data_IF_148737842211
#
_entry.id   IF_148737842211
#
_cell.length_a   1.000
_cell.length_b   1.000
_cell.length_c   1.000
_cell.angle_alpha   90.00
_cell.angle_beta   90.00
_cell.angle_gamma   90.00
#
_symmetry.space_group_name_H-M   'P 1'
#
loop_
_entity.id
_entity.type
_entity.pdbx_description
1 polymer ?
#
# COMPACT_ATOMS: atom_id res chain seq x y z
N UNK A 1 41.03 14.61 -16.03
CA UNK A 1 39.82 13.82 -15.79
C UNK A 1 38.98 13.89 -14.88
N UNK A 2 37.59 14.61 -15.70
CA UNK A 2 36.90 15.27 -14.52
C UNK A 2 35.64 15.33 -15.65
N UNK A 3 34.37 14.54 -14.93
CA UNK A 3 33.50 14.06 -15.99
C UNK A 3 32.46 15.65 -15.58
N UNK A 4 31.91 15.84 -16.38
CA UNK A 4 31.47 16.76 -16.77
C UNK A 4 29.81 16.02 -16.84
N UNK A 5 29.06 16.87 -15.76
CA UNK A 5 27.35 16.23 -15.52
C UNK A 5 26.56 16.93 -16.92
N UNK A 6 25.88 16.25 -17.63
CA UNK A 6 24.32 16.29 -18.93
C UNK A 6 23.59 17.89 -18.39
N UNK A 7 24.01 18.62 -18.99
CA UNK A 7 22.87 19.70 -18.99
C UNK A 7 22.07 19.61 -20.91
N UNK A 8 20.87 19.21 -20.80
CA UNK A 8 19.41 19.24 -21.95
C UNK A 8 19.22 20.39 -21.94
N UNK A 9 19.60 20.65 -23.24
CA UNK A 9 19.34 21.97 -24.32
C UNK A 9 17.74 22.61 -24.06
N UNK A 10 17.47 23.76 -23.13
CA UNK A 10 16.13 24.14 -23.30
C UNK A 10 15.84 25.05 -24.13
N UNK A 11 14.80 24.40 -24.70
CA UNK A 11 14.29 25.57 -26.27
C UNK A 11 12.97 26.11 -25.45
N UNK A 12 13.22 27.31 -25.79
CA UNK A 12 11.96 28.14 -25.48
C UNK A 12 10.57 27.91 -25.63
N UNK A 13 9.75 27.26 -25.44
CA UNK A 13 8.50 27.49 -25.49
C UNK A 13 7.03 28.15 -24.57
N UNK A 14 6.91 29.55 -25.08
CA UNK A 14 6.05 30.30 -24.80
C UNK A 14 4.83 29.24 -24.43
N UNK A 15 4.34 28.86 -23.44
CA UNK A 15 3.38 28.42 -22.75
C UNK A 15 2.72 29.24 -21.90
N UNK A 16 1.49 29.75 -21.81
CA UNK A 16 0.53 30.44 -20.75
C UNK A 16 0.57 29.70 -19.94
N UNK A 17 1.28 30.26 -18.71
CA UNK A 17 1.37 29.87 -17.50
C UNK A 17 -0.39 29.33 -16.86
N UNK A 18 -0.64 28.54 -16.88
CA UNK A 18 -2.12 28.34 -15.96
C UNK A 18 -1.46 27.97 -14.66
N UNK A 19 -2.60 28.73 -13.65
CA UNK A 19 -1.46 28.63 -12.15
C UNK A 19 -1.39 26.79 -12.08
N UNK A 20 0.11 26.99 -11.56
CA UNK A 20 0.44 25.90 -10.94
C UNK A 20 -0.59 25.37 -9.74
N UNK A 21 -0.87 24.33 -10.20
CA UNK A 21 -2.27 23.89 -8.97
C UNK A 21 -1.53 23.32 -7.63
N UNK A 22 -1.47 23.99 -6.31
CA UNK A 22 -1.09 23.33 -5.43
C UNK A 22 -0.51 21.86 -5.26
N UNK A 23 0.42 21.85 -4.58
CA UNK A 23 0.36 20.45 -4.66
C UNK A 23 -0.51 19.56 -3.81
N UNK A 24 -0.68 18.08 -4.56
CA UNK A 24 -2.11 17.68 -3.88
C UNK A 24 -1.48 17.16 -2.55
N UNK A 25 -2.36 17.73 -1.31
CA UNK A 25 -2.36 17.26 -0.21
C UNK A 25 -2.61 15.48 0.33
N UNK A 26 -1.34 15.16 -0.02
CA UNK A 26 -1.19 13.40 0.19
C UNK A 26 -1.53 13.09 1.83
N UNK A 27 -2.36 12.10 2.30
CA UNK A 27 -2.57 11.77 3.51
C UNK A 27 -1.62 10.69 3.54
N UNK A 28 -0.63 10.69 4.64
CA UNK A 28 0.47 9.33 5.04
C UNK A 28 0.24 9.36 6.29
N UNK A 29 -0.56 8.20 6.89
CA UNK A 29 -0.49 7.63 8.17
C UNK A 29 0.84 6.71 8.47
N UNK A 30 1.72 7.72 9.79
CA UNK A 30 3.06 6.64 10.11
C UNK A 30 2.57 5.62 10.76
N UNK A 31 4.00 4.89 10.95
CA UNK A 31 3.65 3.48 11.71
C UNK A 31 3.83 4.04 13.57
N UNK A 32 2.89 3.73 13.76
CA UNK A 32 2.80 3.47 15.72
C UNK A 32 2.49 1.61 15.55
N UNK A 33 3.55 1.46 16.64
CA UNK A 33 3.85 -0.15 17.20
C UNK A 33 3.63 -0.94 15.93
N UNK A 34 3.21 -2.11 15.92
CA UNK A 34 2.87 -3.14 14.75
C UNK A 34 1.83 -2.95 14.05
N UNK A 35 0.80 -1.80 13.99
CA UNK A 35 -0.26 -1.74 13.39
C UNK A 35 0.17 -0.90 11.68
N UNK A 36 0.85 -2.23 11.11
CA UNK A 36 1.44 -1.48 9.81
C UNK A 36 -0.14 -1.74 8.90
N UNK A 37 -0.61 -3.00 9.20
CA UNK A 37 -2.29 -3.52 8.56
C UNK A 37 -3.03 -1.68 8.41
N UNK A 38 -2.76 -1.49 9.75
CA UNK A 38 -4.39 -0.35 9.81
C UNK A 38 -3.83 0.91 8.97
N UNK A 39 -2.43 0.87 8.82
CA UNK A 39 -2.27 2.32 8.23
C UNK A 39 -1.87 2.29 6.60
N UNK A 40 -1.71 0.89 6.40
CA UNK A 40 -1.93 0.40 4.82
C UNK A 40 -3.30 0.64 4.48
N UNK A 41 -4.16 0.53 5.30
CA UNK A 41 -5.43 0.58 4.65
C UNK A 41 -5.92 2.09 4.92
N UNK A 42 -5.56 2.89 5.86
CA UNK A 42 -6.13 4.19 6.18
C UNK A 42 -5.19 5.28 4.52
N UNK A 43 -3.95 4.81 4.29
CA UNK A 43 -3.14 5.07 3.35
C UNK A 43 -3.75 5.11 1.98
N UNK A 44 -4.22 3.71 1.92
CA UNK A 44 -5.47 3.45 0.75
C UNK A 44 -6.43 3.90 0.51
N UNK A 45 -7.29 4.65 1.58
CA UNK A 45 -8.67 5.17 1.43
C UNK A 45 -8.09 6.53 1.77
N UNK A 46 -6.52 6.78 1.77
CA UNK A 46 -6.20 8.53 2.27
C UNK A 46 -7.28 9.53 3.10
N UNK A 47 -7.70 8.33 4.23
CA UNK A 47 -8.84 8.70 5.12
C UNK A 47 -7.99 8.42 6.70
N UNK A 48 -7.79 9.04 7.92
CA UNK A 48 -7.30 8.39 9.46
C UNK A 48 -8.42 8.06 9.86
N UNK A 49 -9.82 7.97 9.52
CA UNK A 49 -10.98 7.88 9.89
C UNK A 49 -11.35 6.69 8.98
N UNK A 50 -11.25 5.94 8.08
CA UNK A 50 -10.89 4.92 7.36
C UNK A 50 -11.53 3.72 8.33
N UNK A 51 -10.17 3.51 8.78
CA UNK A 51 -10.38 2.35 9.92
C UNK A 51 -9.51 2.66 11.39
N UNK A 52 -9.84 2.13 12.65
CA UNK A 52 -9.47 2.83 13.85
C UNK A 52 -8.88 1.15 13.98
N UNK A 53 -8.04 1.08 15.23
CA UNK A 53 -7.76 -0.33 15.91
C UNK A 53 -8.51 -0.85 16.42
N UNK A 54 -9.32 -0.35 16.87
CA UNK A 54 -11.03 -0.94 17.87
C UNK A 54 -11.81 -1.70 16.33
N UNK A 55 -12.24 -0.97 15.26
CA UNK A 55 -12.49 -1.42 14.25
C UNK A 55 -11.62 -2.76 13.61
N UNK A 56 -10.37 -2.93 13.03
CA UNK A 56 -10.07 -4.02 13.01
C UNK A 56 -9.74 -4.94 14.07
N UNK A 57 -9.53 -4.62 15.03
CA UNK A 57 -10.18 -5.90 16.57
C UNK A 57 -10.99 -6.49 16.08
N UNK A 58 -12.53 -5.98 15.97
CA UNK A 58 -13.56 -5.90 16.17
C UNK A 58 -13.68 -7.57 14.79
N UNK A 59 -12.92 -7.02 13.65
CA UNK A 59 -13.04 -7.72 12.62
C UNK A 59 -11.99 -9.01 12.91
N UNK A 60 -11.20 -8.82 13.57
CA UNK A 60 -10.23 -10.00 13.89
C UNK A 60 -11.68 -10.79 15.09
N UNK A 61 -11.71 -10.43 15.86
CA UNK A 61 -12.30 -11.15 16.61
C UNK A 61 -13.70 -11.87 15.97
N UNK A 62 -14.39 -11.32 15.39
CA UNK A 62 -15.39 -11.79 14.31
C UNK A 62 -14.82 -13.20 13.94
N UNK A 63 -13.27 -12.89 12.80
CA UNK A 63 -12.90 -13.98 12.23
C UNK A 63 -12.66 -15.01 12.91
N UNK A 64 -11.96 -15.14 14.08
CA UNK A 64 -11.65 -16.14 14.93
C UNK A 64 -12.60 -16.49 16.41
N UNK A 65 -13.61 -16.01 16.49
CA UNK A 65 -14.85 -16.71 17.67
C UNK A 65 -14.19 -17.37 18.84
N UNK A 66 -13.13 -18.58 18.34
CA UNK A 66 -12.94 -19.61 19.05
C UNK A 66 -11.64 -19.04 20.03
N UNK A 67 -11.28 -17.84 20.14
CA UNK A 67 -9.83 -17.64 20.33
C UNK A 67 -10.49 -16.92 21.71
N UNK A 68 -10.33 -17.91 22.66
CA UNK A 68 -10.92 -17.56 24.49
C UNK A 68 -10.37 -16.17 24.58
N UNK A 69 -11.50 -15.28 24.87
CA UNK A 69 -11.44 -14.19 24.93
C UNK A 69 -11.08 -13.68 26.54
N UNK A 70 -10.12 -14.05 27.19
CA UNK A 70 -9.64 -13.93 28.56
C UNK A 70 -9.62 -12.21 28.88
N UNK A 71 -9.83 -11.45 30.00
CA UNK A 71 -9.49 -10.27 30.07
C UNK A 71 -8.05 -9.84 29.63
N UNK A 72 -7.18 -10.69 29.73
CA UNK A 72 -5.83 -10.55 30.01
C UNK A 72 -4.87 -10.71 28.30
N UNK A 73 -5.73 -11.26 27.60
CA UNK A 73 -5.70 -12.12 26.10
C UNK A 73 -6.10 -10.60 25.68
N UNK A 74 -7.42 -10.08 25.89
CA UNK A 74 -7.61 -8.64 25.31
C UNK A 74 -6.69 -7.71 24.92
N UNK A 75 -6.00 -7.01 26.52
CA UNK A 75 -4.36 -6.15 25.87
C UNK A 75 -3.68 -6.95 25.53
N UNK A 76 -2.81 -8.57 25.29
CA UNK A 76 -2.10 -8.79 24.71
C UNK A 76 -2.42 -9.85 23.05
N UNK A 77 -3.56 -9.52 22.88
CA UNK A 77 -4.00 -10.16 21.41
C UNK A 77 -3.82 -8.91 20.34
N UNK A 78 -3.57 -7.91 20.22
CA UNK A 78 -3.63 -6.68 19.66
C UNK A 78 -2.57 -5.92 19.61
N UNK A 79 -1.26 -6.68 19.37
CA UNK A 79 0.02 -5.81 19.13
C UNK A 79 -0.13 -4.97 17.60
N UNK A 80 -0.75 -5.56 16.51
CA UNK A 80 -1.34 -4.57 15.70
C UNK A 80 -0.94 -5.24 14.51
N UNK A 81 -0.51 -6.96 14.88
CA UNK A 81 0.07 -7.60 13.85
C UNK A 81 -1.06 -8.51 12.98
N UNK A 82 -2.03 -7.74 12.38
CA UNK A 82 -3.39 -8.38 11.67
C UNK A 82 -2.83 -9.00 10.56
N UNK A 83 -3.59 -10.28 10.48
CA UNK A 83 -3.08 -10.86 8.90
C UNK A 83 -4.22 -10.46 8.12
N UNK A 84 -3.71 -10.86 6.64
CA UNK A 84 -4.64 -10.64 5.30
C UNK A 84 -6.16 -10.47 5.57
N UNK A 85 -6.59 -12.09 6.41
CA UNK A 85 -8.09 -11.86 6.67
C UNK A 85 -8.75 -10.57 6.75
N UNK A 86 -7.85 -9.96 7.96
CA UNK A 86 -8.94 -9.01 8.59
C UNK A 86 -8.41 -7.74 7.45
N UNK A 87 -7.25 -7.70 6.86
CA UNK A 87 -6.94 -6.54 5.49
C UNK A 87 -8.46 -7.14 4.41
N UNK A 88 -8.71 -8.26 4.11
CA UNK A 88 -9.35 -8.29 3.14
C UNK A 88 -10.96 -8.03 3.77
N UNK A 89 -11.46 -8.55 5.20
CA UNK A 89 -12.84 -8.32 5.59
C UNK A 89 -13.02 -6.84 5.79
N UNK A 90 -11.66 -5.97 6.31
CA UNK A 90 -12.07 -4.81 6.42
C UNK A 90 -12.17 -3.97 5.32
N UNK A 91 -11.69 -4.23 4.19
CA UNK A 91 -12.27 -3.82 2.72
C UNK A 91 -13.24 -3.60 2.60
N UNK A 92 -13.94 -5.44 2.78
CA UNK A 92 -15.39 -5.55 2.09
C UNK A 92 -16.41 -4.46 2.99
N UNK A 93 -16.15 -4.11 4.29
CA UNK A 93 -16.80 -3.60 5.29
C UNK A 93 -17.25 -1.92 4.43
N UNK A 94 -16.17 -1.64 3.60
CA UNK A 94 -16.40 0.29 2.56
C UNK A 94 -16.64 -0.14 1.59
N UNK A 95 -17.36 -1.60 0.71
CA UNK A 95 -17.39 -2.06 -0.89
C UNK A 95 -16.44 -2.46 -1.36
N UNK A 96 -15.69 -2.68 -0.70
CA UNK A 96 -14.31 -2.86 -1.60
C UNK A 96 -13.85 -4.41 -1.28
N UNK A 97 -13.23 -4.60 -2.25
CA UNK A 97 -12.16 -6.07 -2.52
C UNK A 97 -10.82 -6.02 -2.48
N UNK A 98 -10.48 -7.18 -2.35
CA UNK A 98 -9.24 -7.34 -1.92
C UNK A 98 -8.71 -8.90 -3.35
N UNK A 99 -7.98 -8.45 -4.39
CA UNK A 99 -7.57 -9.55 -5.66
C UNK A 99 -6.33 -9.52 -5.16
N UNK A 100 -6.03 -10.91 -4.47
CA UNK A 100 -4.64 -11.54 -5.06
C UNK A 100 -4.23 -11.61 -6.07
N UNK A 101 -3.01 -11.10 -5.96
CA UNK A 101 -1.87 -11.06 -7.51
C UNK A 101 -1.51 -12.35 -7.64
N UNK A 102 -1.70 -12.75 -8.85
CA UNK A 102 -0.97 -14.07 -9.11
C UNK A 102 0.45 -13.30 -9.54
N UNK A 103 2.19 -13.63 -9.05
CA UNK A 103 3.04 -13.16 -9.34
C UNK A 103 4.05 -14.06 -10.66
N UNK A 104 2.81 -14.53 -10.97
CA UNK A 104 3.34 -15.74 -12.24
C UNK A 104 3.05 -14.44 -13.59
N UNK A 105 1.75 -14.19 -13.38
CA UNK A 105 1.36 -12.87 -14.62
C UNK A 105 2.01 -12.22 -14.53
N UNK A 106 2.01 -11.21 -16.16
CA UNK A 106 2.99 -9.73 -16.46
C UNK A 106 1.87 -8.50 -15.77
N UNK A 107 2.13 -7.86 -14.46
CA UNK A 107 1.81 -6.69 -14.14
C UNK A 107 1.12 -5.65 -15.24
N UNK A 108 1.90 -5.67 -16.02
CA UNK A 108 1.30 -5.34 -17.30
C UNK A 108 -0.35 -5.24 -17.59
N UNK A 109 -1.14 -6.37 -17.36
CA UNK A 109 -2.19 -6.71 -17.56
C UNK A 109 -3.09 -5.94 -16.60
N UNK A 110 -2.89 -4.91 -15.14
CA UNK A 110 -3.56 -4.24 -14.54
C UNK A 110 -4.16 -3.42 -15.23
N UNK A 111 -5.65 -3.71 -15.04
CA UNK A 111 -5.79 -2.21 -15.80
C UNK A 111 -5.95 -0.90 -14.93
N UNK A 112 -5.37 -0.27 -14.50
CA UNK A 112 -4.84 0.42 -13.06
C UNK A 112 -5.90 2.07 -12.99
N UNK A 113 -6.56 1.86 -13.82
CA UNK A 113 -7.80 3.17 -13.55
C UNK A 113 -8.91 2.30 -12.56
N UNK A 114 -8.77 1.23 -12.84
CA UNK A 114 -9.97 -0.05 -11.90
C UNK A 114 -9.81 -0.12 -10.62
N UNK A 115 -8.40 0.25 -10.42
CA UNK A 115 -7.15 -0.26 -9.01
C UNK A 115 -7.67 1.07 -8.38
N UNK A 116 -7.96 1.13 -6.76
CA UNK A 116 -7.93 2.44 -6.12
C UNK A 116 -6.61 2.35 -5.63
N UNK A 117 -6.03 1.42 -5.29
CA UNK A 117 -4.61 1.11 -4.65
C UNK A 117 -4.07 -0.45 -4.69
N UNK A 118 -3.05 -0.46 -4.11
CA UNK A 118 -2.35 -1.64 -3.90
C UNK A 118 -1.67 -1.83 -2.51
N UNK A 119 -2.05 -2.66 -1.66
CA UNK A 119 -1.44 -3.37 -0.58
C UNK A 119 -0.70 -4.34 -0.71
N UNK A 120 0.96 -4.52 -0.20
CA UNK A 120 2.37 -5.37 -0.61
C UNK A 120 2.43 -6.03 1.04
N UNK A 121 2.99 -7.05 1.00
CA UNK A 121 3.00 -7.45 1.96
C UNK A 121 4.74 -7.82 1.75
N UNK A 122 6.10 -7.12 2.63
CA UNK A 122 7.21 -7.05 2.18
C UNK A 122 7.74 -7.22 3.34
N UNK A 123 9.03 -8.16 3.13
CA UNK A 123 9.84 -8.54 4.12
C UNK A 123 11.01 -7.32 4.53
N UNK A 124 10.46 -6.88 5.82
CA UNK A 124 11.36 -5.66 6.58
C UNK A 124 11.79 -6.05 7.45
N UNK A 125 13.04 -5.45 7.55
CA UNK A 125 14.78 -5.61 8.94
C UNK A 125 13.79 -4.70 9.58
N UNK A 126 14.31 -5.84 11.18
CA UNK A 126 13.63 -5.08 12.72
C UNK A 126 14.83 -3.87 12.47
N UNK A 127 14.77 -3.16 13.33
CA UNK A 127 15.74 -2.12 13.50
C UNK A 127 15.91 -2.32 15.39
N UNK A 128 16.88 -2.14 15.66
CA UNK A 128 16.87 -2.09 17.47
C UNK A 128 18.03 -1.21 17.45
N UNK A 129 17.17 0.42 17.47
CA UNK A 129 18.42 1.52 17.12
C UNK A 129 18.79 1.76 16.27
N UNK A 130 20.29 1.81 15.83
CA UNK A 130 21.00 2.19 14.50
C UNK A 130 20.71 0.89 13.78
N UNK A 131 20.70 -0.25 14.59
CA UNK A 131 21.87 -1.65 13.52
C UNK A 131 20.13 -2.11 13.25
N UNK A 132 20.29 -2.33 11.75
CA UNK A 132 18.98 -3.49 11.20
C UNK A 132 19.59 -5.01 11.28
N UNK A 133 18.80 -5.31 12.48
CA UNK A 133 19.11 -7.04 12.74
C UNK A 133 18.75 -8.01 11.50
N UNK A 134 19.33 -9.03 11.40
CA UNK A 134 19.24 -9.99 10.57
C UNK A 134 17.78 -10.71 10.23
N UNK A 135 16.99 -10.35 10.99
CA UNK A 135 15.59 -11.22 10.89
C UNK A 135 14.86 -10.20 10.42
N UNK A 136 13.89 -10.57 9.62
CA UNK A 136 12.78 -10.02 8.27
C UNK A 136 11.64 -10.45 8.98
N UNK A 137 10.66 -9.55 9.44
CA UNK A 137 9.28 -9.50 9.61
C UNK A 137 8.38 -9.09 8.68
N UNK A 138 7.36 -9.82 8.08
CA UNK A 138 6.31 -8.58 7.41
C UNK A 138 6.42 -7.95 7.73
N UNK A 139 5.41 -7.22 6.46
CA UNK A 139 5.29 -5.73 6.70
C UNK A 139 4.39 -4.96 5.66
N UNK A 140 3.31 -4.92 5.84
CA UNK A 140 2.27 -4.49 4.75
C UNK A 140 2.29 -2.79 4.53
N UNK A 141 2.44 -2.26 3.69
CA UNK A 141 2.97 -1.22 2.67
C UNK A 141 0.95 -0.78 2.13
N UNK A 142 1.31 0.39 1.48
CA UNK A 142 0.51 1.26 0.88
C UNK A 142 1.36 1.71 -0.62
N UNK A 143 0.74 1.40 -1.49
CA UNK A 143 0.76 2.02 -2.99
C UNK A 143 -0.19 2.75 -3.51
N UNK A 144 -0.39 4.12 -3.68
CA UNK A 144 -1.52 4.62 -4.04
C UNK A 144 -1.38 5.68 -5.06
N UNK A 145 -2.01 5.72 -6.31
CA UNK A 145 -2.54 7.31 -7.00
C UNK A 145 -2.62 8.46 -6.16
N UNK A 146 -2.06 9.66 -6.07
CA UNK A 146 -2.56 10.74 -5.74
C UNK A 146 -2.51 11.98 -6.70
N UNK A 147 -3.17 12.24 -6.82
CA UNK A 147 -3.37 13.77 -8.22
C UNK A 147 -2.42 13.46 -9.38
N UNK A 148 -2.66 11.90 -10.08
CA UNK A 148 -1.90 11.68 -11.49
C UNK A 148 -0.05 10.64 -11.33
N UNK A 149 -0.12 10.89 -9.97
CA UNK A 149 0.88 9.99 -9.29
C UNK A 149 0.85 8.97 -8.73
N UNK A 150 1.88 7.35 -8.69
CA UNK A 150 2.18 7.22 -7.66
C UNK A 150 3.42 7.27 -6.47
N UNK A 151 2.42 7.25 -5.81
CA UNK A 151 3.59 7.03 -4.12
C UNK A 151 3.43 5.90 -3.34
N UNK A 152 4.53 5.04 -3.36
CA UNK A 152 4.67 4.62 -1.48
C UNK A 152 4.51 5.17 -0.32
N UNK A 153 3.60 4.86 -0.27
CA UNK A 153 2.80 5.49 1.88
C UNK A 153 2.95 4.32 2.45
N UNK A 154 4.14 3.66 2.64
CA UNK A 154 4.49 2.84 3.74
C UNK A 154 4.91 3.56 5.05
N UNK A 155 4.09 3.02 5.54
CA UNK A 155 4.22 4.05 7.37
C UNK A 155 5.11 3.78 7.97
N UNK A 156 6.23 2.94 7.77
CA UNK A 156 7.65 3.40 8.05
C UNK A 156 8.45 4.69 7.56
N UNK A 157 7.62 5.58 6.45
CA UNK A 157 8.77 6.30 5.70
C UNK A 157 8.39 7.50 6.36
N UNK A 158 9.40 8.57 6.15
CA UNK A 158 9.25 9.76 7.08
C UNK A 158 8.29 10.81 5.95
N UNK A 159 8.11 10.62 4.78
CA UNK A 159 7.35 11.08 4.01
C UNK A 159 7.01 10.24 2.68
N UNK A 160 5.64 10.48 2.01
CA UNK A 160 5.68 9.87 0.91
C UNK A 160 6.84 9.51 -0.23
N UNK A 161 6.90 8.64 -0.70
CA UNK A 161 8.23 8.52 -1.56
C UNK A 161 7.69 8.46 -2.85
N UNK A 162 7.67 9.41 -4.19
CA UNK A 162 7.52 9.13 -5.17
C UNK A 162 7.69 8.55 -5.95
N UNK A 163 6.73 7.35 -6.70
CA UNK A 163 7.24 6.20 -7.53
C UNK A 163 7.19 6.95 -9.38
N UNK A 164 6.25 7.75 -9.24
CA UNK A 164 6.08 8.11 -10.62
C UNK A 164 4.81 7.94 -11.56
N UNK A 165 4.70 7.64 -12.81
CA UNK A 165 3.42 7.41 -13.49
C UNK A 165 3.19 5.58 -13.45
N UNK A 166 2.46 5.31 -14.30
CA UNK A 166 2.47 3.48 -14.50
C UNK A 166 3.23 2.96 -15.42
N UNK A 167 4.27 3.61 -15.88
CA UNK A 167 5.30 2.44 -16.33
C UNK A 167 6.19 2.53 -15.22
N UNK A 168 6.68 3.48 -14.25
CA UNK A 168 7.22 3.40 -13.11
C UNK A 168 6.71 2.54 -11.83
N UNK A 169 5.23 2.72 -11.63
CA UNK A 169 4.93 2.06 -10.75
C UNK A 169 4.41 0.33 -11.40
N UNK A 170 4.52 0.18 -12.66
CA UNK A 170 5.34 -1.07 -13.03
C UNK A 170 6.69 -1.93 -13.10
N UNK A 171 7.20 -1.13 -13.46
CA UNK A 171 8.75 -1.41 -12.60
C UNK A 171 8.90 -1.57 -11.22
N UNK A 172 8.19 -0.92 -10.08
CA UNK A 172 8.15 -0.96 -8.92
C UNK A 172 8.05 -2.29 -8.32
N UNK A 173 6.52 -2.62 -8.96
CA UNK A 173 5.66 -3.64 -8.71
C UNK A 173 6.30 -4.71 -8.86
N UNK A 174 7.19 -5.18 -10.22
CA UNK A 174 7.53 -6.07 -10.71
C UNK A 174 9.18 -6.35 -9.66
N UNK A 175 9.61 -5.41 -9.39
CA UNK A 175 11.25 -4.99 -8.37
C UNK A 175 10.78 -6.16 -7.44
N UNK A 176 9.74 -5.90 -6.59
CA UNK A 176 9.29 -6.37 -5.22
C UNK A 176 8.83 -7.80 -5.49
N UNK A 177 7.95 -7.41 -6.61
CA UNK A 177 7.10 -8.84 -6.54
C UNK A 177 8.29 -10.14 -7.34
N UNK A 178 9.38 -9.98 -7.64
CA UNK A 178 11.14 -10.99 -7.65
C UNK A 178 10.71 -11.88 -6.49
N UNK A 179 10.63 -11.35 -5.35
CA UNK A 179 11.02 -11.32 -3.93
C UNK A 179 9.92 -12.36 -3.33
N UNK A 180 10.67 -13.71 -2.75
CA UNK A 180 9.90 -14.91 -2.81
C UNK A 180 8.59 -14.99 -1.97
N UNK A 181 8.80 -13.62 -1.04
CA UNK A 181 7.92 -13.77 0.24
C UNK A 181 7.48 -12.53 0.41
N UNK A 182 7.20 -11.60 -1.29
CA UNK A 182 6.73 -10.26 -1.13
C UNK A 182 5.43 -10.75 -2.19
N UNK A 183 4.11 -10.54 -1.52
CA UNK A 183 2.33 -10.71 -1.87
C UNK A 183 2.09 -8.99 -2.18
N UNK A 184 1.32 -9.15 -3.04
CA UNK A 184 0.24 -7.74 -3.65
C UNK A 184 -1.11 -8.43 -4.07
N UNK A 185 -1.60 -7.59 -2.72
CA UNK A 185 -3.20 -7.32 -3.28
C UNK A 185 -3.71 -6.01 -4.08
N UNK A 186 -4.25 -6.10 -5.03
CA UNK A 186 -5.36 -4.95 -5.58
C UNK A 186 -6.14 -4.91 -4.90
N UNK A 187 -6.64 -2.98 -4.52
CA UNK A 187 -8.04 -2.76 -3.91
C UNK A 187 -8.68 -2.57 -5.02
N UNK A 188 -9.97 -3.06 -5.31
CA UNK A 188 -10.73 -2.64 -6.18
C UNK A 188 -12.28 -2.72 -5.50
N UNK A 189 -12.96 -1.70 -6.18
CA UNK A 189 -14.30 -1.67 -5.93
C UNK A 189 -14.82 -3.44 -5.86
N UNK A 190 -15.84 -3.34 -5.33
CA UNK A 190 -16.73 -4.91 -5.71
C UNK A 190 -16.81 -5.18 -6.87
N UNK A 191 -17.72 -4.51 -7.53
CA UNK A 191 -18.19 -4.21 -8.76
C UNK A 191 -16.66 -4.67 -9.68
N UNK A 192 -15.57 -4.19 -9.46
CA UNK A 192 -14.55 -4.40 -10.29
C UNK A 192 -14.09 -5.80 -10.20
N UNK A 193 -14.11 -6.25 -9.13
CA UNK A 193 -13.76 -8.01 -8.75
C UNK A 193 -15.18 -8.95 -9.47
N UNK A 194 -16.25 -8.20 -9.43
CA UNK A 194 -17.66 -9.07 -9.79
C UNK A 194 -17.16 -9.36 -11.37
N UNK A 195 -16.91 -8.34 -11.98
CA UNK A 195 -16.52 -8.11 -13.82
C UNK A 195 -15.06 -8.46 -14.03
N UNK A 196 -14.27 -8.74 -12.81
CA UNK A 196 -12.75 -8.79 -13.19
C UNK A 196 -12.53 -8.29 -13.95
N UNK A 197 -13.14 -6.74 -14.02
CA UNK A 197 -12.19 -5.64 -15.02
C UNK A 197 -11.21 -5.12 -14.45
N UNK A 198 -10.34 -5.58 -13.54
CA UNK A 198 -8.97 -5.41 -13.04
C UNK A 198 -7.93 -5.80 -13.31
N UNK A 199 -8.24 -6.61 -15.00
CA UNK A 199 -7.29 -7.21 -15.62
C UNK A 199 -7.39 -7.35 -16.91
N UNK A 200 -6.74 -7.05 -18.08
CA UNK A 200 -6.91 -6.37 -19.46
C UNK A 200 -6.63 -7.80 -19.93
N UNK A 201 -6.21 -9.00 -20.05
CA UNK A 201 -5.95 -10.16 -20.37
C UNK A 201 -7.49 -11.46 -20.40
N UNK A 202 -8.19 -10.91 -20.43
CA UNK A 202 -9.71 -11.31 -20.48
C UNK A 202 -9.91 -12.03 -21.68
#
# INVERSE_FOLDING_TARGET
MSCVPWKGDKAKSESLELPQAAPPQIYHEKQRRELCALHALNNVFQDSNAFTRDTLQEIFQRLSPNTMVTPHKKSMLGNGNYDVNVIMAALQTKGYEAVWWDKRRDVGVIALTNVMGFIMNLPSSLCWGPLKLPLKRQHWICVREVGGAYYNLDSKLKMPEWIGGESELRKFLKHHLRGKNCELLLVVPEEVEAHQSWRTDV
#
